data_IF_966795396001
#
_entry.id   IF_966795396001
#
_cell.length_a   1.000
_cell.length_b   1.000
_cell.length_c   1.000
_cell.angle_alpha   90.00
_cell.angle_beta   90.00
_cell.angle_gamma   90.00
#
_symmetry.space_group_name_H-M   'P 1'
#
loop_
_entity.id
_entity.type
_entity.pdbx_description
1 polymer ?
#
# COMPACT_ATOMS: atom_id res chain seq x y z
N UNK A 1 -2.74 13.05 73.47
CA UNK A 1 -2.17 14.38 73.57
C UNK A 1 -1.37 14.19 72.18
N UNK A 2 -1.80 15.34 71.59
CA UNK A 2 -2.64 16.63 71.57
C UNK A 2 -3.34 17.01 70.15
N UNK A 3 -4.43 17.45 70.07
CA UNK A 3 -5.28 18.08 69.42
C UNK A 3 -4.90 19.26 68.73
N UNK A 4 -5.28 19.49 67.64
CA UNK A 4 -6.04 20.42 66.81
C UNK A 4 -6.05 20.64 65.17
N UNK A 5 -6.85 21.38 64.55
CA UNK A 5 -8.54 21.79 64.28
C UNK A 5 -8.35 22.66 63.84
N UNK A 6 -9.51 22.83 62.78
CA UNK A 6 -9.97 24.53 61.71
C UNK A 6 -9.24 24.08 60.56
N UNK A 7 -10.01 24.38 59.35
CA UNK A 7 -11.48 25.42 59.53
C UNK A 7 -12.02 25.19 57.96
N UNK A 8 -13.07 25.16 57.77
CA UNK A 8 -13.45 26.11 56.22
C UNK A 8 -14.21 27.10 56.70
N UNK A 9 -14.61 27.96 55.72
CA UNK A 9 -15.24 27.79 54.31
C UNK A 9 -14.66 28.17 53.19
N UNK A 10 -14.83 28.65 52.42
CA UNK A 10 -16.48 29.20 51.53
C UNK A 10 -16.62 29.42 50.03
N UNK A 11 -17.81 29.42 49.56
CA UNK A 11 -17.81 29.58 48.37
C UNK A 11 -17.47 29.59 47.06
N UNK A 12 -18.20 28.79 46.16
CA UNK A 12 -19.22 29.57 44.81
C UNK A 12 -20.48 28.85 44.35
N UNK A 13 -21.09 29.79 44.93
CA UNK A 13 -22.53 30.11 43.84
C UNK A 13 -23.28 29.70 43.09
N UNK A 14 -24.23 28.97 43.17
CA UNK A 14 -25.70 28.46 42.55
C UNK A 14 -26.03 29.24 41.26
N UNK A 15 -26.07 28.38 40.83
CA UNK A 15 -26.57 28.45 39.37
C UNK A 15 -28.11 27.46 38.90
N UNK A 16 -29.36 27.51 38.47
CA UNK A 16 -30.33 26.43 39.09
C UNK A 16 -30.75 25.80 37.54
N UNK A 17 -30.83 24.64 38.09
CA UNK A 17 -31.34 24.10 36.70
C UNK A 17 -33.00 24.48 36.52
N UNK A 18 -33.00 25.06 35.08
CA UNK A 18 -34.23 24.96 34.80
C UNK A 18 -34.33 24.26 33.63
N UNK A 19 -35.26 23.26 33.34
CA UNK A 19 -35.95 22.58 32.89
C UNK A 19 -36.69 23.49 31.76
N UNK A 20 -36.39 23.33 30.00
CA UNK A 20 -37.21 23.92 28.94
C UNK A 20 -37.61 23.04 27.82
N UNK A 21 -38.44 22.14 28.26
CA UNK A 21 -38.98 21.55 27.24
C UNK A 21 -40.14 22.42 26.32
N UNK A 22 -38.84 22.60 25.38
CA UNK A 22 -39.38 23.59 24.65
C UNK A 22 -39.37 22.63 23.37
N UNK A 23 -39.94 22.02 22.97
CA UNK A 23 -41.06 21.41 21.64
C UNK A 23 -40.38 21.81 19.83
N UNK A 24 -39.47 21.41 19.82
CA UNK A 24 -38.56 21.14 18.16
C UNK A 24 -39.69 20.55 17.40
N UNK A 25 -40.99 21.04 17.23
CA UNK A 25 -41.74 20.42 15.84
C UNK A 25 -41.13 21.45 14.93
N UNK A 26 -40.12 21.05 14.09
CA UNK A 26 -39.32 21.28 13.10
C UNK A 26 -40.74 20.96 11.63
N UNK A 27 -40.89 21.94 11.35
CA UNK A 27 -41.98 21.78 10.06
C UNK A 27 -41.48 20.76 9.03
N UNK A 28 -42.63 19.40 9.13
CA UNK A 28 -42.85 19.16 7.35
C UNK A 28 -43.48 20.01 6.50
N UNK A 29 -42.99 20.84 5.79
CA UNK A 29 -43.25 21.50 4.46
C UNK A 29 -42.65 22.37 3.92
N UNK A 30 -40.93 22.09 3.49
CA UNK A 30 -40.34 22.82 2.64
C UNK A 30 -39.31 22.05 1.84
N UNK A 31 -39.76 20.99 0.77
CA UNK A 31 -38.53 20.31 -0.04
C UNK A 31 -38.84 21.18 -1.09
N UNK A 32 -37.71 22.25 -1.13
CA UNK A 32 -37.60 23.11 -2.53
C UNK A 32 -37.25 22.05 -3.23
N UNK A 33 -37.84 21.64 -4.29
CA UNK A 33 -37.42 21.01 -5.19
C UNK A 33 -37.03 21.63 -6.46
N UNK A 34 -35.72 21.51 -6.30
CA UNK A 34 -34.56 22.19 -7.43
C UNK A 34 -34.49 21.52 -8.86
N UNK A 35 -35.70 22.07 -10.00
CA UNK A 35 -35.78 21.45 -11.09
C UNK A 35 -34.62 21.57 -11.56
N UNK A 36 -34.52 20.21 -12.31
CA UNK A 36 -33.18 19.85 -13.00
C UNK A 36 -33.04 21.19 -14.44
N UNK A 37 -32.32 21.72 -14.90
CA UNK A 37 -32.42 22.39 -15.93
C UNK A 37 -33.20 21.62 -17.67
N UNK A 38 -34.20 21.92 -18.20
CA UNK A 38 -34.58 21.89 -19.36
C UNK A 38 -33.21 20.67 -19.77
N UNK A 39 -32.52 21.35 -20.41
CA UNK A 39 -31.37 21.16 -21.45
C UNK A 39 -30.99 19.27 -20.89
N UNK A 40 -31.22 19.16 -19.48
CA UNK A 40 -30.32 17.71 -18.96
C UNK A 40 -31.76 16.88 -18.74
N UNK A 41 -32.80 16.97 -19.12
CA UNK A 41 -33.86 16.50 -19.14
C UNK A 41 -33.78 15.42 -20.43
N UNK A 42 -33.48 16.28 -21.60
CA UNK A 42 -33.13 15.94 -23.13
C UNK A 42 -32.67 14.95 -23.49
N UNK A 43 -30.95 15.64 -22.65
CA UNK A 43 -29.86 14.25 -22.90
C UNK A 43 -30.31 13.42 -22.05
N UNK A 44 -31.23 12.99 -20.99
CA UNK A 44 -30.98 11.70 -20.76
C UNK A 44 -32.03 10.80 -21.50
N UNK A 45 -33.03 11.52 -22.05
CA UNK A 45 -33.84 10.43 -22.82
C UNK A 45 -33.42 10.38 -24.40
N UNK A 46 -31.92 10.82 -25.24
CA UNK A 46 -31.36 10.50 -25.82
C UNK A 46 -30.46 9.57 -25.75
N UNK A 47 -30.04 9.45 -24.60
CA UNK A 47 -29.29 8.68 -24.13
C UNK A 47 -29.20 7.20 -24.13
N UNK A 48 -28.14 6.34 -24.77
CA UNK A 48 -28.09 4.94 -24.29
C UNK A 48 -28.90 4.27 -23.10
N UNK A 49 -29.60 2.78 -22.78
CA UNK A 49 -29.31 2.16 -21.76
C UNK A 49 -28.43 2.13 -21.16
N UNK A 50 -27.06 2.15 -21.76
CA UNK A 50 -25.59 2.02 -20.95
C UNK A 50 -25.24 3.07 -20.39
N UNK A 51 -25.33 4.15 -20.89
CA UNK A 51 -24.62 5.35 -20.62
C UNK A 51 -25.22 5.78 -19.26
N UNK A 52 -26.74 5.91 -19.45
CA UNK A 52 -27.96 6.28 -18.64
C UNK A 52 -27.35 5.54 -17.16
N UNK A 53 -27.08 3.93 -17.31
CA UNK A 53 -26.66 3.36 -16.10
C UNK A 53 -25.38 3.57 -15.56
N UNK A 54 -24.41 4.12 -16.70
CA UNK A 54 -23.13 4.81 -15.97
C UNK A 54 -22.82 5.90 -14.96
N UNK A 55 -24.23 6.82 -15.66
CA UNK A 55 -24.30 7.95 -15.28
C UNK A 55 -24.91 7.71 -13.86
N UNK A 56 -25.97 7.10 -13.23
CA UNK A 56 -26.60 7.01 -12.16
C UNK A 56 -25.74 6.32 -11.21
N UNK A 57 -24.92 5.49 -11.64
CA UNK A 57 -23.61 4.56 -10.89
C UNK A 57 -22.75 6.01 -10.52
N UNK A 58 -22.33 6.67 -11.41
CA UNK A 58 -21.55 7.89 -10.71
C UNK A 58 -22.06 8.91 -9.95
N UNK A 59 -23.23 9.34 -10.17
CA UNK A 59 -24.02 10.14 -9.13
C UNK A 59 -24.41 9.93 -7.91
N UNK A 60 -24.67 8.34 -7.55
CA UNK A 60 -24.49 7.63 -6.35
C UNK A 60 -23.39 7.42 -6.05
N UNK A 61 -22.26 7.54 -6.57
CA UNK A 61 -21.36 7.15 -5.76
C UNK A 61 -20.31 8.64 -5.48
N UNK A 62 -20.91 9.76 -6.05
CA UNK A 62 -20.74 11.01 -5.75
C UNK A 62 -21.34 11.51 -4.14
N UNK A 63 -22.47 11.23 -4.17
CA UNK A 63 -23.56 11.50 -3.30
C UNK A 63 -22.75 10.41 -2.28
N UNK A 64 -22.33 9.28 -2.48
CA UNK A 64 -21.87 8.59 -1.56
C UNK A 64 -20.61 8.87 -0.46
N UNK A 65 -19.99 9.86 -1.61
CA UNK A 65 -18.29 9.63 -1.10
C UNK A 65 -18.39 10.32 0.01
N UNK A 66 -18.96 11.63 0.74
CA UNK A 66 -18.82 12.09 2.16
C UNK A 66 -19.13 10.76 3.30
N UNK A 67 -20.35 10.09 3.26
CA UNK A 67 -20.58 8.95 3.64
C UNK A 67 -19.08 7.90 3.97
N UNK A 68 -19.13 7.81 2.92
CA UNK A 68 -17.42 6.73 2.55
C UNK A 68 -16.42 7.21 3.20
N UNK A 69 -16.26 8.37 3.31
CA UNK A 69 -15.23 9.21 3.86
C UNK A 69 -15.65 9.39 5.37
N UNK A 70 -16.67 9.22 5.80
CA UNK A 70 -16.91 9.06 7.12
C UNK A 70 -16.90 7.86 7.60
N UNK A 71 -17.57 6.46 7.29
CA UNK A 71 -17.16 5.36 7.39
C UNK A 71 -15.25 4.84 7.28
N UNK A 72 -14.95 5.78 6.45
CA UNK A 72 -13.46 5.06 6.50
C UNK A 72 -13.06 5.88 8.11
N UNK A 73 -13.46 6.99 8.20
CA UNK A 73 -12.68 8.22 9.55
C UNK A 73 -12.79 6.82 10.81
N UNK A 74 -14.46 6.44 10.41
CA UNK A 74 -15.18 5.72 11.58
C UNK A 74 -14.24 4.16 12.28
N UNK A 75 -13.95 3.86 10.85
CA UNK A 75 -13.05 2.41 10.43
C UNK A 75 -11.93 2.34 11.12
N UNK A 76 -11.33 3.61 10.84
CA UNK A 76 -9.67 4.19 11.51
C UNK A 76 -10.03 4.38 12.98
N UNK A 77 -10.86 4.79 13.30
CA UNK A 77 -11.18 5.03 14.91
C UNK A 77 -11.21 4.05 15.70
N UNK A 78 -11.87 3.18 15.23
CA UNK A 78 -12.36 1.59 15.88
C UNK A 78 -11.32 0.95 15.59
N UNK A 79 -10.27 0.90 14.84
CA UNK A 79 -9.09 -0.12 14.79
C UNK A 79 -7.99 0.55 15.33
N UNK A 80 -8.07 1.91 16.17
CA UNK A 80 -6.87 2.55 17.18
C UNK A 80 -7.79 2.11 18.53
N UNK A 81 -9.23 1.92 18.55
CA UNK A 81 -9.54 1.97 20.16
C UNK A 81 -9.78 0.52 20.20
N UNK A 82 -9.44 -0.90 19.33
CA UNK A 82 -8.94 -2.23 19.06
C UNK A 82 -7.63 -2.59 19.40
N UNK A 83 -7.07 -1.32 18.99
CA UNK A 83 -5.26 -1.53 19.54
C UNK A 83 -5.14 -0.93 20.83
N UNK A 84 -5.41 -0.38 20.93
CA UNK A 84 -5.46 0.26 22.64
C UNK A 84 -6.00 -0.24 23.80
N UNK A 85 -7.32 -0.89 23.49
CA UNK A 85 -7.94 -1.79 24.78
C UNK A 85 -6.89 -3.22 24.38
N UNK A 86 -6.30 -3.94 23.46
CA UNK A 86 -5.64 -4.74 23.23
C UNK A 86 -4.01 -4.48 23.68
N UNK A 87 -3.58 -3.31 24.00
CA UNK A 87 -2.32 -2.97 24.75
C UNK A 87 -2.53 -3.09 26.23
N UNK A 88 -3.68 -2.30 26.74
CA UNK A 88 -4.25 -2.51 28.05
C UNK A 88 -4.88 -3.72 28.58
N UNK A 89 -5.05 -4.43 27.69
CA UNK A 89 -5.89 -6.17 28.42
C UNK A 89 -4.28 -7.16 28.19
N UNK A 90 -3.44 -6.81 28.01
CA UNK A 90 -1.85 -7.65 27.94
C UNK A 90 -0.85 -6.56 28.48
N UNK A 91 -0.74 -6.66 29.73
CA UNK A 91 0.34 -6.44 30.58
C UNK A 91 2.10 -6.68 30.32
N UNK A 92 2.09 -7.32 29.09
CA UNK A 92 3.12 -7.99 28.59
C UNK A 92 3.15 -7.69 27.04
N UNK A 93 3.94 -6.85 26.26
CA UNK A 93 4.20 -5.72 25.17
C UNK A 93 3.89 -6.86 24.18
N UNK A 94 2.54 -6.36 23.74
CA UNK A 94 2.06 -6.31 22.30
C UNK A 94 2.95 -8.32 21.66
N UNK A 95 2.03 -9.61 21.37
CA UNK A 95 2.07 -10.13 20.42
C UNK A 95 1.32 -9.80 19.04
N UNK A 96 1.91 -8.87 18.59
CA UNK A 96 1.89 -8.80 17.44
C UNK A 96 3.79 -8.12 16.87
N UNK A 97 4.68 -8.32 17.73
CA UNK A 97 6.00 -8.96 17.42
C UNK A 97 5.43 -10.37 16.83
N UNK A 98 5.68 -10.34 15.12
CA UNK A 98 5.60 -11.71 15.34
C UNK A 98 6.80 -12.64 16.44
N UNK A 99 6.84 -13.97 16.57
CA UNK A 99 7.69 -14.20 16.81
C UNK A 99 9.12 -14.20 16.12
N UNK A 100 9.93 -13.30 16.97
CA UNK A 100 10.99 -13.29 16.62
C UNK A 100 11.76 -14.49 16.03
N UNK A 101 11.53 -15.11 14.96
CA UNK A 101 12.22 -15.94 14.42
C UNK A 101 13.32 -15.98 14.71
N UNK A 102 14.76 -16.71 14.47
CA UNK A 102 16.12 -16.41 14.24
C UNK A 102 16.24 -16.71 12.64
N UNK A 103 16.35 -15.12 12.14
CA UNK A 103 16.31 -15.54 10.26
C UNK A 103 17.46 -15.52 10.32
N UNK A 104 18.00 -17.07 9.41
CA UNK A 104 19.14 -17.20 8.99
C UNK A 104 19.56 -16.92 7.27
N UNK A 105 20.01 -15.55 7.20
CA UNK A 105 20.14 -15.18 5.55
C UNK A 105 20.77 -16.25 4.67
N UNK A 106 20.48 -16.49 3.63
CA UNK A 106 21.17 -17.50 2.70
C UNK A 106 22.15 -16.76 2.02
N UNK A 107 23.39 -17.64 1.58
CA UNK A 107 24.40 -16.98 0.82
C UNK A 107 23.91 -16.25 -0.26
N UNK A 108 23.15 -17.06 -0.86
CA UNK A 108 22.66 -16.98 -2.38
C UNK A 108 22.27 -15.84 -2.95
N UNK A 109 23.09 -15.13 -4.05
CA UNK A 109 23.05 -13.86 -4.60
C UNK A 109 21.56 -14.17 -5.57
N UNK A 110 20.66 -12.86 -5.40
CA UNK A 110 19.73 -13.43 -6.47
C UNK A 110 19.25 -11.92 -7.24
N UNK A 111 19.79 -11.59 -8.27
CA UNK A 111 19.97 -10.54 -8.99
C UNK A 111 18.78 -10.15 -10.27
N UNK A 112 17.96 -8.86 -10.06
CA UNK A 112 16.97 -8.50 -11.24
C UNK A 112 17.85 -7.68 -12.04
N UNK A 113 17.89 -8.12 -13.07
CA UNK A 113 19.14 -7.29 -14.62
C UNK A 113 17.66 -6.30 -14.94
N UNK A 114 18.10 -5.25 -14.40
CA UNK A 114 16.95 -4.09 -15.07
C UNK A 114 17.72 -3.35 -16.43
N UNK A 115 18.82 -4.24 -17.51
CA UNK A 115 19.44 -3.82 -18.75
C UNK A 115 18.38 -3.22 -20.00
N UNK A 116 17.44 -3.93 -19.14
CA UNK A 116 16.01 -3.94 -20.75
C UNK A 116 15.15 -3.14 -20.42
N UNK A 117 15.42 -1.83 -19.56
CA UNK A 117 14.61 -0.71 -19.68
C UNK A 117 14.00 0.17 -20.94
N UNK A 118 14.74 -0.09 -21.91
CA UNK A 118 14.75 0.98 -23.18
C UNK A 118 13.56 -0.48 -24.07
N UNK A 119 13.58 -1.18 -23.55
CA UNK A 119 12.45 -2.24 -24.46
C UNK A 119 11.25 -2.26 -23.85
N UNK A 120 10.67 -1.40 -22.50
CA UNK A 120 9.54 -1.25 -22.25
C UNK A 120 9.22 0.07 -22.02
N UNK A 121 7.76 0.17 -22.40
CA UNK A 121 6.90 1.14 -21.93
C UNK A 121 6.96 1.82 -20.62
N UNK A 122 6.58 3.03 -20.42
CA UNK A 122 6.37 3.27 -18.79
C UNK A 122 5.17 2.67 -18.39
N UNK A 123 3.94 1.95 -19.10
CA UNK A 123 2.99 1.15 -18.48
C UNK A 123 3.41 -0.05 -18.45
N UNK A 124 4.33 -0.88 -18.56
CA UNK A 124 5.35 -1.77 -18.22
C UNK A 124 6.13 -1.99 -17.41
N UNK A 125 7.05 -1.05 -17.29
CA UNK A 125 8.15 -0.26 -16.43
C UNK A 125 7.52 -0.04 -14.94
N UNK A 126 6.18 0.67 -15.06
CA UNK A 126 4.99 0.13 -14.04
C UNK A 126 4.48 -0.63 -13.49
N UNK A 127 5.15 -1.74 -13.89
CA UNK A 127 4.21 -3.62 -13.48
C UNK A 127 5.65 -3.88 -13.20
N UNK A 128 6.94 -3.81 -13.84
CA UNK A 128 8.01 -4.24 -12.86
C UNK A 128 8.36 -3.60 -11.48
N UNK A 129 8.17 -2.12 -11.44
CA UNK A 129 8.17 -1.39 -10.50
C UNK A 129 7.70 -1.91 -9.39
N UNK A 130 6.30 -2.95 -9.65
CA UNK A 130 5.53 -3.45 -8.67
C UNK A 130 6.36 -5.21 -8.29
N UNK A 131 6.33 -5.71 -9.40
CA UNK A 131 7.00 -6.90 -9.26
C UNK A 131 8.37 -6.88 -8.22
N UNK A 132 9.27 -5.91 -8.32
CA UNK A 132 10.44 -5.47 -7.54
C UNK A 132 9.45 -5.38 -6.61
N UNK A 133 8.77 -4.34 -6.04
CA UNK A 133 8.53 -3.89 -4.34
C UNK A 133 7.54 -5.31 -4.00
N UNK A 134 6.96 -6.27 -4.64
CA UNK A 134 6.38 -7.82 -4.47
C UNK A 134 8.19 -8.84 -3.94
N UNK A 135 8.70 -8.69 -4.96
CA UNK A 135 9.91 -9.63 -4.39
C UNK A 135 10.80 -8.99 -3.06
N UNK A 136 11.07 -7.69 -3.37
CA UNK A 136 11.89 -7.11 -1.96
C UNK A 136 10.77 -7.20 -0.69
N UNK A 137 9.17 -7.38 -0.37
CA UNK A 137 8.31 -7.68 0.34
C UNK A 137 8.60 -8.83 0.93
N UNK A 138 8.83 -9.80 -0.18
CA UNK A 138 8.63 -11.30 0.50
C UNK A 138 10.18 -12.05 0.95
N UNK A 139 11.01 -11.39 0.35
CA UNK A 139 12.16 -11.85 0.63
C UNK A 139 12.57 -11.26 2.20
N UNK A 140 12.01 -9.80 2.62
CA UNK A 140 12.03 -9.33 3.92
C UNK A 140 11.39 -10.07 5.02
N UNK A 141 10.53 -11.11 4.01
CA UNK A 141 9.91 -11.89 5.25
C UNK A 141 10.22 -13.66 5.23
N UNK A 142 10.84 -14.21 4.33
CA UNK A 142 12.01 -15.31 4.13
C UNK A 142 12.14 -15.98 4.92
N UNK A 143 12.15 -17.08 5.35
CA UNK A 143 12.95 -18.14 6.59
C UNK A 143 14.63 -18.04 6.24
N UNK A 144 14.93 -17.78 5.20
CA UNK A 144 16.08 -17.44 4.47
C UNK A 144 15.93 -16.39 3.45
N UNK A 145 16.12 -15.44 4.03
CA UNK A 145 16.11 -14.16 3.08
C UNK A 145 18.01 -14.63 2.38
N UNK A 146 17.53 -14.02 0.99
CA UNK A 146 17.89 -14.26 -0.04
C UNK A 146 19.23 -12.63 -0.16
N UNK A 147 20.51 -12.71 -1.08
CA UNK A 147 21.12 -11.12 -0.82
C UNK A 147 20.70 -11.03 -2.24
N UNK A 148 19.73 -9.39 -2.17
CA UNK A 148 19.04 -9.12 -3.16
C UNK A 148 19.62 -8.18 -3.95
N UNK A 149 19.70 -7.99 -5.05
CA UNK A 149 20.67 -7.23 -5.89
C UNK A 149 19.30 -6.65 -6.71
N UNK A 150 19.48 -5.47 -7.29
CA UNK A 150 18.85 -4.59 -8.74
C UNK A 150 20.16 -3.83 -9.55
N UNK A 151 20.51 -4.45 -10.65
CA UNK A 151 21.44 -4.28 -11.29
C UNK A 151 21.01 -3.50 -12.50
N UNK A 152 21.98 -2.85 -13.06
CA UNK A 152 21.58 -1.48 -14.33
C UNK A 152 20.31 -0.95 -14.24
N UNK A 153 20.66 -0.53 -12.75
CA UNK A 153 19.75 0.63 -12.07
C UNK A 153 19.57 2.19 -12.62
N UNK A 154 18.53 2.32 -13.73
CA UNK A 154 18.62 3.47 -14.26
C UNK A 154 17.28 3.55 -15.27
N UNK A 155 17.06 4.64 -15.78
CA UNK A 155 16.55 4.85 -16.52
C UNK A 155 14.72 5.29 -16.21
N UNK A 156 13.68 4.79 -16.97
CA UNK A 156 12.23 4.88 -16.60
C UNK A 156 12.10 4.08 -15.42
N UNK A 157 13.06 3.86 -14.95
CA UNK A 157 12.72 2.32 -14.15
C UNK A 157 12.87 3.77 -12.66
N UNK A 158 13.79 3.68 -12.26
CA UNK A 158 14.46 4.27 -11.23
C UNK A 158 13.73 5.98 -11.16
N UNK A 159 13.56 6.73 -12.39
CA UNK A 159 12.64 7.67 -12.31
C UNK A 159 11.39 7.60 -11.68
N UNK A 160 10.30 6.54 -11.87
CA UNK A 160 9.17 5.93 -11.71
C UNK A 160 9.36 5.71 -10.26
N UNK A 161 10.46 5.20 -9.60
CA UNK A 161 11.07 4.85 -8.39
C UNK A 161 11.21 6.07 -7.54
N UNK A 162 11.65 7.07 -8.12
CA UNK A 162 12.30 8.35 -7.18
C UNK A 162 10.34 9.38 -7.13
N UNK A 163 9.68 9.32 -8.03
CA UNK A 163 8.69 9.74 -8.48
C UNK A 163 7.31 8.81 -7.31
N UNK A 164 7.04 7.54 -7.36
CA UNK A 164 5.86 6.88 -6.74
C UNK A 164 6.21 6.50 -5.14
N UNK A 165 7.62 5.83 -5.10
CA UNK A 165 8.07 5.19 -3.90
C UNK A 165 9.81 5.98 -3.63
N UNK A 166 9.63 7.15 -3.29
CA UNK A 166 11.13 7.97 -2.52
C UNK A 166 11.86 7.62 -1.51
N UNK A 167 10.61 6.23 -0.95
CA UNK A 167 11.31 5.17 -0.14
C UNK A 167 12.35 4.30 -0.19
N UNK A 168 12.40 4.15 -1.47
CA UNK A 168 13.43 2.81 -2.16
C UNK A 168 14.97 3.27 -1.80
N UNK A 169 14.98 4.41 -1.54
CA UNK A 169 16.27 5.02 -0.62
C UNK A 169 17.12 4.45 0.41
N UNK A 170 15.45 3.87 1.13
CA UNK A 170 15.80 3.30 2.18
C UNK A 170 15.66 1.83 2.48
N UNK A 171 15.64 1.17 1.88
CA UNK A 171 15.10 -0.32 1.50
C UNK A 171 16.59 -0.64 2.42
N UNK A 172 15.96 -1.79 3.36
CA UNK A 172 16.93 -2.81 3.86
C UNK A 172 17.69 -3.98 3.25
N UNK A 173 18.56 -4.18 3.37
CA UNK A 173 19.08 -5.56 2.84
C UNK A 173 18.53 -6.14 1.28
N UNK A 174 19.41 -5.22 0.65
CA UNK A 174 18.61 -5.00 -0.82
C UNK A 174 19.99 -4.23 -1.40
N UNK A 175 20.67 -4.86 -2.37
CA UNK A 175 21.79 -4.01 -3.22
C UNK A 175 21.18 -3.27 -4.85
N UNK A 176 20.68 -1.73 -4.31
CA UNK A 176 20.21 -1.27 -5.84
C UNK A 176 21.85 -0.66 -6.42
N UNK A 177 22.56 -1.24 -7.37
CA UNK A 177 23.34 -0.72 -8.44
C UNK A 177 23.13 -0.24 -9.92
N UNK A 178 23.61 0.84 -10.45
CA UNK A 178 23.58 1.62 -12.08
C UNK A 178 24.59 0.60 -12.67
N UNK A 179 25.56 -0.57 -12.04
CA UNK A 179 26.27 -1.22 -12.70
C UNK A 179 26.28 -2.31 -13.00
N UNK A 180 25.99 -2.86 -14.37
CA UNK A 180 25.70 -4.23 -15.10
C UNK A 180 26.32 -5.43 -13.98
N UNK A 181 25.27 -6.73 -14.17
CA UNK A 181 25.98 -7.37 -13.13
C UNK A 181 26.79 -8.05 -13.18
N UNK A 182 27.55 -8.23 -14.45
CA UNK A 182 28.67 -8.57 -14.80
C UNK A 182 30.04 -7.67 -14.67
N UNK A 183 30.05 -6.65 -13.88
CA UNK A 183 30.71 -5.84 -13.60
C UNK A 183 30.91 -6.11 -11.75
N UNK A 184 30.47 -6.81 -11.50
CA UNK A 184 30.10 -6.69 -10.01
C UNK A 184 30.02 -8.48 -9.49
N UNK A 185 29.69 -8.82 -10.57
CA UNK A 185 29.77 -10.64 -9.78
C UNK A 185 30.89 -11.48 -10.69
N UNK A 186 31.52 -12.78 -10.66
CA UNK A 186 32.51 -13.08 -11.11
C UNK A 186 31.25 -13.98 -12.78
N UNK A 187 31.69 -14.43 -13.52
CA UNK A 187 31.36 -15.32 -14.65
C UNK A 187 31.09 -16.36 -14.08
N UNK A 188 32.21 -17.28 -13.40
CA UNK A 188 31.91 -18.42 -12.81
C UNK A 188 31.04 -18.82 -11.97
N UNK A 189 30.23 -17.80 -11.10
CA UNK A 189 29.31 -17.48 -10.15
C UNK A 189 27.89 -17.17 -10.53
N UNK A 190 27.79 -16.76 -12.14
CA UNK A 190 26.31 -16.73 -12.26
C UNK A 190 25.59 -17.44 -13.30
N UNK A 191 24.55 -17.46 -13.00
CA UNK A 191 23.52 -18.71 -13.51
C UNK A 191 22.39 -17.85 -14.10
N UNK A 192 22.00 -17.53 -15.18
CA UNK A 192 20.62 -16.34 -15.94
C UNK A 192 19.74 -17.43 -15.86
N UNK A 193 18.70 -17.33 -15.35
CA UNK A 193 16.80 -17.63 -15.11
C UNK A 193 16.42 -17.86 -16.43
N UNK A 194 16.71 -18.61 -17.65
CA UNK A 194 15.54 -18.24 -18.53
C UNK A 194 14.34 -19.33 -19.01
N UNK A 195 13.19 -18.97 -19.33
CA UNK A 195 12.21 -20.32 -19.78
C UNK A 195 13.22 -21.04 -20.89
N UNK A 196 14.04 -20.42 -21.94
CA UNK A 196 14.60 -20.78 -23.27
C UNK A 196 15.63 -21.77 -22.86
N UNK A 197 16.68 -21.93 -21.84
CA UNK A 197 17.73 -22.68 -21.52
C UNK A 197 16.94 -24.43 -21.96
N UNK A 198 18.10 -24.89 -22.38
CA UNK A 198 17.82 -26.22 -22.35
C UNK A 198 18.09 -27.26 -21.14
N UNK A 199 18.77 -26.67 -20.03
CA UNK A 199 19.63 -27.32 -18.85
C UNK A 199 18.56 -26.47 -18.20
N UNK A 200 18.25 -27.69 -16.96
CA UNK A 200 17.26 -27.98 -16.01
C UNK A 200 17.68 -27.43 -15.17
N UNK A 201 16.98 -26.71 -14.25
CA UNK A 201 17.79 -26.45 -12.72
C UNK A 201 16.90 -27.36 -11.85
N UNK A 202 17.58 -28.16 -11.21
CA UNK A 202 17.22 -29.31 -10.43
C UNK A 202 17.67 -28.53 -8.56
N UNK A 203 18.54 -27.74 -8.27
CA UNK A 203 18.75 -27.63 -6.62
C UNK A 203 19.43 -26.20 -6.87
N UNK A 204 19.43 -25.29 -5.96
CA UNK A 204 19.94 -24.41 -6.06
C UNK A 204 21.57 -24.36 -5.03
N UNK A 205 22.41 -24.02 -5.69
CA UNK A 205 23.94 -23.97 -5.25
C UNK A 205 23.67 -22.34 -4.18
N UNK A 206 23.99 -22.53 -2.83
CA UNK A 206 24.05 -21.05 -1.89
C UNK A 206 25.24 -20.14 -2.48
N UNK A 207 26.16 -20.55 -3.29
CA UNK A 207 27.56 -19.98 -3.59
C UNK A 207 27.15 -18.96 -4.65
N UNK A 208 26.39 -19.61 -5.70
CA UNK A 208 25.92 -18.69 -7.08
C UNK A 208 25.44 -17.32 -6.69
N UNK A 209 25.59 -16.74 -7.96
CA UNK A 209 24.81 -15.64 -8.57
C UNK A 209 23.84 -16.21 -9.44
N UNK A 210 22.42 -15.65 -8.83
CA UNK A 210 21.02 -16.58 -10.12
C UNK A 210 20.43 -15.09 -10.26
N UNK A 211 20.70 -14.90 -11.97
CA UNK A 211 20.37 -13.63 -12.55
C UNK A 211 18.52 -13.61 -12.87
N UNK A 212 17.61 -12.99 -12.63
CA UNK A 212 16.10 -13.30 -13.43
C UNK A 212 16.21 -11.46 -14.26
N UNK A 213 16.02 -11.92 -15.79
CA UNK A 213 15.52 -10.59 -16.77
C UNK A 213 14.45 -9.53 -15.50
N UNK A 214 15.00 -8.44 -15.48
CA UNK A 214 13.70 -7.46 -15.08
C UNK A 214 13.07 -7.01 -16.48
N UNK A 215 12.44 -7.75 -16.59
CA UNK A 215 11.22 -7.51 -18.25
C UNK A 215 10.30 -7.90 -18.23
N UNK A 216 9.08 -6.79 -18.59
CA UNK A 216 7.50 -7.48 -19.04
C UNK A 216 7.14 -7.55 -20.31
N UNK A 217 7.41 -7.80 -20.60
CA UNK A 217 6.85 -8.56 -22.37
C UNK A 217 6.04 -8.58 -23.29
N UNK A 218 4.84 -9.48 -22.18
CA UNK A 218 3.99 -10.13 -22.52
C UNK A 218 4.22 -11.02 -23.80
N UNK A 219 5.08 -11.69 -23.50
CA UNK A 219 5.23 -12.56 -24.82
C UNK A 219 5.59 -12.49 -25.67
N UNK A 220 5.88 -10.80 -25.99
CA UNK A 220 6.11 -10.11 -27.72
C UNK A 220 7.61 -10.58 -28.56
N UNK A 221 8.67 -10.78 -27.46
CA UNK A 221 9.80 -11.14 -27.82
C UNK A 221 10.29 -12.79 -27.73
N UNK A 222 9.37 -13.74 -28.00
CA UNK A 222 9.63 -14.95 -28.44
C UNK A 222 9.56 -15.26 -30.05
N UNK A 223 10.69 -15.61 -29.93
CA UNK A 223 11.42 -15.98 -31.17
C UNK A 223 11.02 -17.41 -31.73
N UNK A 224 9.95 -17.16 -32.32
CA UNK A 224 9.59 -18.15 -33.32
C UNK A 224 9.96 -19.23 -33.78
N UNK A 225 10.73 -20.52 -33.80
CA UNK A 225 11.22 -21.71 -34.05
C UNK A 225 10.61 -22.68 -35.23
#
# INVERSE_FOLDING_TARGET
>A
MLMSSGMAPENLKTAKVTDTEENVKCNIDQVESKELPLEKMENIETMSKRQRKKLMKQKQWEEQRVLRKQKRKEKRLKRKMERQSQLESNGEGSVRKRMRRDIVPSALRLIIDCSFDNLMELKDVKKLHKQIQRCYAENRKALHPVQFYLTSHGGQLKDNMNETDKGWINWKDIHIKPAHYSELMKKEDLVYLTSDSPDVLSELDESKAYVIGGLVDHNHHKVDH
#
